data_IF_958051409896
#
_entry.id   IF_958051409896
#
_cell.length_a   1.000
_cell.length_b   1.000
_cell.length_c   1.000
_cell.angle_alpha   90.00
_cell.angle_beta   90.00
_cell.angle_gamma   90.00
#
_symmetry.space_group_name_H-M   'P 1'
#
loop_
_entity.id
_entity.type
_entity.pdbx_description
1 polymer ?
#
# COMPACT_ATOMS: atom_id res chain seq x y z
N UNK A 1 16.44 -16.69 -18.21
CA UNK A 1 16.27 -15.80 -17.24
C UNK A 1 15.97 -14.64 -17.99
N UNK A 2 15.31 -13.55 -17.83
CA UNK A 2 15.45 -12.74 -18.98
C UNK A 2 15.83 -11.97 -17.35
N UNK A 3 16.88 -10.74 -17.81
CA UNK A 3 17.54 -9.97 -16.78
C UNK A 3 16.14 -9.20 -16.57
N UNK A 4 16.18 -8.29 -15.25
CA UNK A 4 15.31 -7.36 -14.48
C UNK A 4 16.17 -6.45 -15.09
N UNK A 5 15.26 -4.80 -14.93
CA UNK A 5 16.34 -3.68 -15.32
C UNK A 5 16.24 -3.46 -14.02
N UNK A 6 17.63 -2.60 -13.66
CA UNK A 6 18.06 -1.84 -12.56
C UNK A 6 16.94 -0.62 -11.56
N UNK A 7 16.22 -0.23 -12.66
CA UNK A 7 15.15 0.44 -12.15
C UNK A 7 13.69 -0.13 -11.58
N UNK A 8 13.71 -1.19 -12.74
CA UNK A 8 12.49 -1.97 -12.09
C UNK A 8 12.82 -2.74 -10.84
N UNK A 9 14.07 -3.17 -10.42
CA UNK A 9 14.57 -3.88 -9.41
C UNK A 9 14.44 -2.74 -8.14
N UNK A 10 14.83 -1.91 -7.79
CA UNK A 10 14.75 -0.31 -7.21
C UNK A 10 12.76 -0.42 -6.23
N UNK A 11 12.13 -0.48 -7.45
CA UNK A 11 10.50 -0.33 -7.42
C UNK A 11 9.88 -1.84 -6.72
N UNK A 12 10.77 -3.11 -7.23
CA UNK A 12 10.48 -4.40 -6.61
C UNK A 12 10.72 -3.99 -4.92
N UNK A 13 11.87 -4.05 -4.38
CA UNK A 13 12.05 -3.51 -3.06
C UNK A 13 11.32 -2.86 -2.25
N UNK A 14 10.79 -1.71 -3.16
CA UNK A 14 10.03 -0.83 -2.66
C UNK A 14 8.29 -1.45 -1.96
N UNK A 15 8.03 -2.30 -2.66
CA UNK A 15 6.76 -3.14 -3.27
C UNK A 15 6.87 -4.24 -2.16
N UNK A 16 7.71 -4.70 -2.16
CA UNK A 16 8.40 -5.82 -1.05
C UNK A 16 8.65 -5.41 0.39
N UNK A 17 8.95 -4.08 0.85
CA UNK A 17 9.35 -3.31 1.95
C UNK A 17 7.60 -3.40 2.29
N UNK A 18 7.12 -2.38 1.59
CA UNK A 18 5.21 -2.35 1.77
C UNK A 18 4.63 -2.80 2.07
N UNK A 19 4.44 -4.45 1.33
CA UNK A 19 4.15 -5.74 1.55
C UNK A 19 4.63 -6.04 3.52
N UNK A 20 5.89 -5.78 3.35
CA UNK A 20 6.23 -6.03 5.35
C UNK A 20 5.34 -5.40 5.97
N UNK A 21 5.26 -4.07 5.70
CA UNK A 21 4.44 -2.95 6.84
C UNK A 21 3.96 -3.56 6.92
N UNK A 22 2.74 -3.31 5.68
CA UNK A 22 1.31 -3.56 5.35
C UNK A 22 0.78 -4.97 6.29
N UNK A 23 1.74 -6.03 6.58
CA UNK A 23 1.92 -6.77 7.19
C UNK A 23 1.82 -7.06 8.78
N UNK A 24 2.32 -5.98 9.20
CA UNK A 24 3.32 -5.71 10.10
C UNK A 24 2.14 -5.12 11.08
N UNK A 25 1.72 -3.96 10.38
CA UNK A 25 0.37 -3.49 10.92
C UNK A 25 -0.86 -4.43 11.34
N UNK A 26 -0.46 -5.94 10.55
CA UNK A 26 -2.06 -6.62 11.26
C UNK A 26 -2.02 -7.35 12.63
N UNK A 27 -1.03 -6.51 13.37
CA UNK A 27 -0.55 -7.57 14.83
C UNK A 27 -1.00 -6.35 15.40
N UNK A 28 -0.86 -4.97 15.43
CA UNK A 28 -1.82 -3.92 16.59
C UNK A 28 -2.85 -3.86 16.35
N UNK A 29 -3.62 -3.97 15.29
CA UNK A 29 -4.87 -4.23 14.66
C UNK A 29 -5.57 -5.18 15.83
N UNK A 30 -4.65 -6.58 15.45
CA UNK A 30 -5.46 -7.51 16.07
C UNK A 30 -5.26 -7.78 17.71
N UNK A 31 -4.52 -6.79 17.75
CA UNK A 31 -4.37 -6.49 19.97
C UNK A 31 -5.22 -5.39 19.81
N UNK A 32 -5.67 -4.55 19.08
CA UNK A 32 -6.96 -3.60 19.51
C UNK A 32 -7.96 -3.69 20.72
N UNK A 33 -7.80 -3.03 21.68
CA UNK A 33 -9.02 -3.34 22.74
C UNK A 33 -9.83 -2.26 22.67
N UNK A 34 -9.74 -1.51 21.90
CA UNK A 34 -10.69 -0.18 22.23
C UNK A 34 -9.81 1.20 22.95
N UNK A 35 -8.91 0.68 23.48
CA UNK A 35 -8.48 1.94 24.00
C UNK A 35 -7.42 2.61 23.29
N UNK A 36 -7.44 3.64 24.66
CA UNK A 36 -6.36 5.18 23.59
C UNK A 36 -4.70 4.91 23.77
N UNK A 37 -4.22 3.36 24.32
CA UNK A 37 -2.82 3.44 24.10
C UNK A 37 -2.81 2.09 23.52
N UNK A 38 -3.93 1.28 22.76
CA UNK A 38 -3.89 0.67 22.10
C UNK A 38 -3.78 1.24 20.52
N UNK A 39 -5.23 2.20 20.51
CA UNK A 39 -4.90 2.94 19.41
C UNK A 39 -3.44 3.46 18.99
N UNK A 40 -2.91 4.47 19.98
CA UNK A 40 -1.63 4.65 19.44
C UNK A 40 -0.67 3.94 19.08
N UNK A 41 -0.76 1.98 19.31
CA UNK A 41 0.08 1.72 18.59
C UNK A 41 -0.45 1.22 17.24
N UNK A 42 -1.70 1.06 16.92
CA UNK A 42 -1.93 1.13 15.76
C UNK A 42 -1.35 1.87 15.22
N UNK A 43 -1.90 3.37 15.36
CA UNK A 43 -1.04 4.75 14.73
C UNK A 43 0.04 5.19 14.33
N UNK A 44 1.28 4.42 15.61
CA UNK A 44 2.80 4.36 15.07
C UNK A 44 2.90 3.30 14.36
N UNK A 45 2.36 2.11 14.28
CA UNK A 45 2.33 1.24 12.74
C UNK A 45 2.37 1.48 11.81
N UNK A 46 1.32 2.36 11.69
CA UNK A 46 0.69 2.74 10.59
C UNK A 46 1.62 3.83 9.34
N UNK A 47 2.78 4.14 10.31
CA UNK A 47 3.65 4.95 10.17
C UNK A 47 4.67 4.53 8.80
N UNK A 48 4.80 2.93 8.85
CA UNK A 48 5.87 2.64 8.34
C UNK A 48 4.97 1.82 6.73
N UNK A 49 3.67 1.91 6.68
CA UNK A 49 3.37 1.44 4.84
C UNK A 49 2.94 3.18 4.61
N UNK A 50 2.84 4.15 5.08
CA UNK A 50 3.25 5.04 4.76
C UNK A 50 4.54 5.93 3.92
N UNK A 51 5.37 6.20 4.85
CA UNK A 51 6.87 6.24 5.09
C UNK A 51 7.11 4.98 3.66
N UNK A 52 7.07 3.85 3.18
CA UNK A 52 7.05 2.80 2.20
C UNK A 52 6.54 3.56 1.31
N UNK A 53 4.77 3.71 0.84
CA UNK A 53 4.56 4.34 -0.14
C UNK A 53 5.07 5.60 -0.63
N UNK A 54 5.55 6.85 0.15
CA UNK A 54 6.10 7.75 0.05
C UNK A 54 7.52 7.50 -0.99
N UNK A 55 8.35 6.39 -0.22
CA UNK A 55 9.85 6.02 -0.62
C UNK A 55 9.24 5.14 -2.51
N UNK A 56 8.50 4.39 -2.29
CA UNK A 56 8.13 3.92 -3.75
C UNK A 56 7.79 5.28 -4.95
N UNK A 57 6.69 6.16 -4.30
CA UNK A 57 6.38 7.27 -5.51
C UNK A 57 7.82 8.09 -5.94
N UNK A 58 8.62 8.51 -4.87
CA UNK A 58 9.92 9.05 -5.07
C UNK A 58 10.97 8.05 -6.03
N UNK A 59 11.18 7.00 -5.73
CA UNK A 59 11.98 6.42 -6.55
C UNK A 59 11.29 5.96 -7.83
N UNK A 60 9.60 5.58 -8.33
CA UNK A 60 9.12 5.54 -9.30
C UNK A 60 9.32 6.79 -9.97
N UNK A 61 9.59 7.99 -9.51
CA UNK A 61 9.58 9.50 -10.07
C UNK A 61 11.17 9.36 -10.74
N UNK A 62 12.15 9.01 -10.27
CA UNK A 62 13.52 8.81 -10.16
C UNK A 62 13.87 8.56 -11.02
N UNK A 63 13.02 6.77 -11.64
CA UNK A 63 13.41 6.04 -12.34
C UNK A 63 13.77 6.38 -14.34
N UNK A 64 14.26 6.52 -14.91
CA UNK A 64 14.74 7.34 -16.23
C UNK A 64 13.85 5.96 -17.35
N UNK A 65 13.88 4.93 -17.65
CA UNK A 65 12.92 4.36 -18.01
C UNK A 65 11.54 4.63 -17.99
N UNK A 66 11.57 4.46 -19.36
CA UNK A 66 10.01 5.37 -19.73
C UNK A 66 9.00 4.25 -19.53
N UNK A 67 9.28 2.78 -20.15
CA UNK A 67 8.62 1.98 -19.79
C UNK A 67 9.59 0.52 -19.25
N UNK A 68 8.85 -0.43 -18.84
CA UNK A 68 9.82 -1.77 -18.48
C UNK A 68 9.68 -2.27 -19.64
N UNK A 69 10.76 -3.49 -19.51
CA UNK A 69 10.38 -4.65 -20.29
C UNK A 69 9.46 -4.97 -20.01
N UNK A 70 8.77 -6.36 -20.88
CA UNK A 70 7.57 -6.75 -20.51
C UNK A 70 7.88 -8.12 -19.27
N UNK A 71 9.03 -8.46 -19.06
CA UNK A 71 9.05 -9.26 -18.15
C UNK A 71 9.18 -8.88 -16.44
N UNK A 72 9.85 -6.99 -16.70
CA UNK A 72 10.02 -6.82 -15.38
C UNK A 72 8.66 -5.93 -15.12
N UNK A 73 7.70 -5.84 -16.45
CA UNK A 73 6.40 -5.03 -16.02
C UNK A 73 5.54 -6.16 -15.46
N UNK A 74 5.78 -7.22 -16.13
CA UNK A 74 4.90 -8.66 -15.33
C UNK A 74 5.26 -9.00 -13.73
N UNK A 75 6.90 -8.73 -13.29
CA UNK A 75 6.81 -8.52 -11.83
C UNK A 75 6.56 -7.69 -10.94
N UNK A 76 6.42 -6.13 -11.36
CA UNK A 76 6.23 -4.73 -10.58
C UNK A 76 4.47 -5.29 -10.52
N UNK A 77 3.47 -5.83 -11.52
CA UNK A 77 2.23 -5.83 -11.72
C UNK A 77 2.11 -6.97 -10.62
N UNK A 78 2.63 -8.23 -10.51
CA UNK A 78 2.19 -9.15 -9.54
C UNK A 78 2.09 -9.03 -7.95
N UNK A 79 3.17 -8.11 -8.09
CA UNK A 79 3.50 -7.75 -6.69
C UNK A 79 2.94 -6.39 -6.63
N UNK A 80 1.99 -5.90 -7.46
CA UNK A 80 0.99 -4.63 -6.84
C UNK A 80 -0.20 -5.62 -6.21
N UNK A 81 -0.28 -6.08 -7.53
CA UNK A 81 -1.39 -7.07 -7.06
C UNK A 81 -1.87 -7.89 -6.27
N UNK A 82 -0.23 -8.66 -5.41
CA UNK A 82 -0.68 -9.07 -4.04
C UNK A 82 -0.35 -8.64 -2.77
N UNK A 83 -0.75 -7.34 -2.91
CA UNK A 83 -0.51 -6.12 -1.30
C UNK A 83 -2.13 -6.48 -1.17
N UNK A 84 -2.96 -6.29 -2.72
CA UNK A 84 -4.68 -6.12 -2.05
C UNK A 84 -5.28 -7.10 -1.13
N UNK A 85 -5.04 -8.51 -0.80
CA UNK A 85 -5.67 -9.20 0.03
C UNK A 85 -5.31 -8.46 1.26
N UNK A 86 -3.80 -8.13 1.96
CA UNK A 86 -3.33 -7.78 2.57
C UNK A 86 -4.17 -6.64 3.51
N UNK A 87 -4.25 -5.04 1.98
CA UNK A 87 -4.89 -4.39 2.21
C UNK A 87 -6.26 -4.44 2.82
N UNK A 88 -7.20 -5.11 2.11
CA UNK A 88 -8.56 -5.72 2.28
C UNK A 88 -8.13 -6.00 3.64
N UNK A 89 -7.66 -7.05 4.15
CA UNK A 89 -7.98 -7.40 5.74
C UNK A 89 -7.69 -6.79 6.45
N UNK A 90 -6.58 -5.73 6.21
CA UNK A 90 -6.27 -4.63 7.50
C UNK A 90 -7.39 -3.85 7.24
N UNK A 91 -7.99 -2.85 5.98
CA UNK A 91 -9.04 -2.57 6.04
C UNK A 91 -10.93 -3.34 7.05
N UNK A 92 -10.86 -4.20 6.60
CA UNK A 92 -11.64 -4.97 7.60
C UNK A 92 -11.84 -4.64 8.68
N UNK A 93 -10.50 -5.17 9.06
CA UNK A 93 -10.32 -4.79 10.67
C UNK A 93 -10.26 -3.57 11.41
N UNK A 94 -10.12 -2.70 10.61
CA UNK A 94 -10.34 -1.40 11.31
C UNK A 94 -12.17 -1.11 10.84
N UNK A 95 -12.58 -1.33 10.09
CA UNK A 95 -14.11 -1.22 10.18
C UNK A 95 -14.73 -2.47 11.36
N UNK A 96 -14.51 -3.17 11.57
CA UNK A 96 -14.99 -4.24 12.97
C UNK A 96 -14.46 -3.30 14.19
N UNK A 97 -13.13 -2.87 14.53
CA UNK A 97 -13.20 -2.00 15.33
C UNK A 97 -13.40 -0.81 15.87
N UNK A 98 -14.26 -0.21 14.52
CA UNK A 98 -15.09 1.47 14.74
C UNK A 98 -15.36 1.47 15.93
N UNK A 99 -16.45 0.55 16.65
CA UNK A 99 -16.91 0.69 18.17
C UNK A 99 -15.44 1.12 19.27
N UNK A 100 -14.50 0.31 19.04
CA UNK A 100 -13.40 0.77 19.94
C UNK A 100 -12.46 1.87 19.94
N UNK A 101 -12.37 2.45 18.30
CA UNK A 101 -12.00 3.61 17.71
C UNK A 101 -13.13 4.88 18.36
N UNK A 102 -14.64 4.25 18.24
CA UNK A 102 -15.46 5.71 18.67
C UNK A 102 -15.21 5.74 20.30
N UNK A 103 -15.17 4.77 20.84
CA UNK A 103 -14.92 4.73 22.41
C UNK A 103 -13.49 5.30 22.62
N UNK A 104 -12.97 4.92 22.17
CA UNK A 104 -11.13 6.13 22.21
C UNK A 104 -11.03 7.56 21.67
N UNK A 105 -12.48 7.81 21.26
CA UNK A 105 -12.52 9.10 20.98
C UNK A 105 -11.63 9.46 19.20
N UNK A 106 -11.09 8.69 18.65
CA UNK A 106 -10.26 9.05 17.60
C UNK A 106 -10.70 8.66 16.37
N UNK A 107 -11.90 8.55 16.27
CA UNK A 107 -12.31 8.65 14.62
C UNK A 107 -11.81 9.39 13.97
N UNK A 108 -11.93 10.63 13.90
CA UNK A 108 -11.41 11.86 13.72
C UNK A 108 -10.08 11.51 12.66
N UNK A 109 -8.80 10.87 13.49
CA UNK A 109 -7.42 10.42 13.46
C UNK A 109 -7.69 9.55 12.75
N UNK A 110 -8.43 8.41 12.91
CA UNK A 110 -7.99 7.02 11.97
C UNK A 110 -8.91 7.33 10.58
N UNK A 111 -10.06 8.16 10.40
CA UNK A 111 -10.67 8.83 8.95
C UNK A 111 -9.50 9.44 8.57
N UNK A 112 -8.43 10.61 8.91
CA UNK A 112 -7.44 11.02 8.27
C UNK A 112 -6.22 10.37 7.85
N UNK A 113 -5.64 9.42 9.02
CA UNK A 113 -4.71 8.15 8.34
C UNK A 113 -5.00 7.23 7.04
N UNK A 114 -6.61 7.01 7.13
CA UNK A 114 -7.14 6.05 5.87
C UNK A 114 -7.01 7.41 4.59
N UNK A 115 -7.46 8.76 4.75
CA UNK A 115 -6.92 9.78 3.60
C UNK A 115 -5.55 9.84 2.77
N UNK A 116 -5.11 9.41 4.14
CA UNK A 116 -3.42 10.01 3.68
C UNK A 116 -3.04 8.70 2.47
N UNK A 117 -3.21 7.59 3.19
CA UNK A 117 -2.74 6.11 3.00
C UNK A 117 -3.56 5.87 0.83
N UNK A 118 -4.82 6.15 1.65
CA UNK A 118 -5.69 6.21 0.03
C UNK A 118 -5.08 7.11 -1.32
N UNK A 119 -4.60 8.38 -0.67
CA UNK A 119 -3.56 9.25 -1.32
C UNK A 119 -2.66 8.46 -2.00
N UNK A 120 -1.92 8.33 -1.12
CA UNK A 120 -0.47 7.36 -1.34
C UNK A 120 -0.42 6.47 -2.56
N UNK A 121 -1.26 5.34 -1.66
CA UNK A 121 -1.89 4.45 -2.69
C UNK A 121 -2.05 4.89 -4.41
N UNK A 122 -3.20 5.77 -4.27
CA UNK A 122 -3.70 6.06 -5.58
C UNK A 122 -2.27 7.38 -6.66
N UNK A 123 -1.69 7.77 -5.74
CA UNK A 123 -0.37 8.40 -6.55
C UNK A 123 0.56 7.25 -6.92
N UNK A 124 1.04 6.49 -5.98
CA UNK A 124 2.18 5.24 -6.43
C UNK A 124 1.83 4.15 -7.27
N UNK A 125 -0.04 3.92 -7.05
CA UNK A 125 -0.95 3.03 -8.20
C UNK A 125 -0.12 4.04 -9.81
N UNK A 126 -0.63 4.87 -9.77
CA UNK A 126 -0.84 5.78 -11.08
C UNK A 126 0.59 6.06 -11.74
N UNK A 127 1.51 6.27 -10.91
CA UNK A 127 3.07 6.44 -11.46
C UNK A 127 3.30 5.19 -11.99
N UNK A 128 3.12 3.94 -11.59
CA UNK A 128 3.73 2.59 -11.53
C UNK A 128 3.08 2.30 -12.75
N UNK A 129 1.58 2.65 -12.78
CA UNK A 129 0.61 2.79 -14.29
C UNK A 129 1.62 3.52 -15.09
N UNK A 130 2.74 4.06 -15.60
CA UNK A 130 3.57 5.17 -16.39
C UNK A 130 4.35 4.15 -16.73
N UNK A 131 4.91 3.10 -16.07
CA UNK A 131 5.88 2.55 -16.25
C UNK A 131 5.57 1.37 -16.77
N UNK A 132 5.21 0.55 -16.25
CA UNK A 132 4.64 -1.01 -17.11
C UNK A 132 3.66 -0.76 -18.73
N UNK A 133 3.90 -1.80 -19.09
CA UNK A 133 3.06 -1.99 -20.34
C UNK A 133 1.30 -1.91 -20.32
N UNK A 134 0.50 -1.84 -21.19
CA UNK A 134 -0.68 -1.34 -21.47
C UNK A 134 -1.50 -2.83 -20.88
N UNK A 135 -1.19 -4.06 -20.99
CA UNK A 135 -1.74 -4.78 -20.36
C UNK A 135 -1.61 -4.75 -18.90
N UNK A 136 -0.72 -4.37 -18.42
CA UNK A 136 0.16 -4.30 -17.02
C UNK A 136 -1.04 -3.15 -16.62
N UNK A 137 -0.77 -2.24 -16.76
CA UNK A 137 -1.66 -0.97 -16.47
C UNK A 137 -3.05 -0.93 -15.97
N UNK A 138 -4.18 -1.85 -16.78
CA UNK A 138 -4.89 -2.09 -16.69
C UNK A 138 -5.35 -2.77 -15.51
N UNK A 139 -4.42 -4.14 -15.53
CA UNK A 139 -4.91 -4.65 -14.00
C UNK A 139 -4.34 -4.41 -13.10
N UNK A 140 -3.36 -3.19 -12.91
CA UNK A 140 -2.99 -2.68 -11.75
C UNK A 140 -4.18 -1.05 -11.64
N UNK A 141 -4.81 -0.63 -12.97
CA UNK A 141 -5.97 -0.31 -12.45
C UNK A 141 -7.16 -0.75 -11.85
N UNK A 142 -7.52 -1.80 -12.44
CA UNK A 142 -8.58 -2.84 -11.83
C UNK A 142 -8.67 -2.84 -10.33
N UNK A 143 -7.09 -3.10 -9.83
CA UNK A 143 -6.91 -3.49 -8.40
C UNK A 143 -6.86 -2.60 -7.76
N UNK A 144 -6.65 -1.11 -8.00
CA UNK A 144 -7.12 0.03 -7.28
C UNK A 144 -8.36 0.27 -7.06
N UNK A 145 -9.09 0.54 -7.51
CA UNK A 145 -10.45 0.50 -8.30
C UNK A 145 -11.35 -0.10 -6.44
N UNK A 146 -10.77 -1.68 -6.97
CA UNK A 146 -11.46 -3.00 -5.76
C UNK A 146 -10.80 -2.38 -4.45
N UNK A 147 -9.52 -1.70 -4.01
CA UNK A 147 -9.13 -1.17 -2.88
C UNK A 147 -9.87 -0.25 -2.30
N UNK A 148 -9.81 0.63 -3.11
CA UNK A 148 -10.84 2.51 -3.28
C UNK A 148 -11.92 2.28 -2.71
N UNK A 149 -12.75 0.90 -3.14
CA UNK A 149 -14.48 0.67 -2.78
C UNK A 149 -14.58 0.45 -1.43
N UNK A 150 -13.45 0.13 -0.66
CA UNK A 150 -14.12 0.00 0.53
C UNK A 150 -13.90 1.26 1.20
#
# INVERSE_FOLDING_TARGET
MDAVSIDAATILIDLYGIKIDIAALSAPLDGFDGTLNRAVDVDYAEIYPQDGLSQAINDVDVVASSTFDPASSTRVTNSVTALKPDILANLDRLVDDKPGFTSAGIVSFVKANLQSLQGFTTVVSTEIQTKVITTDKATIASVIVEVDAV
#
